data_IF_147050323436
#
_entry.id   IF_147050323436
#
_cell.length_a   1.000
_cell.length_b   1.000
_cell.length_c   1.000
_cell.angle_alpha   90.00
_cell.angle_beta   90.00
_cell.angle_gamma   90.00
#
_symmetry.space_group_name_H-M   'P 1'
#
loop_
_entity.id
_entity.type
_entity.pdbx_description
1 polymer ?
#
# COMPACT_ATOMS: atom_id res chain seq x y z
N UNK A 1 9.17 -6.12 -64.97
CA UNK A 1 8.70 -5.60 -65.64
C UNK A 1 8.09 -4.16 -65.36
N UNK A 2 8.07 -3.17 -66.36
CA UNK A 2 8.11 -1.50 -65.65
C UNK A 2 6.71 -1.38 -66.20
N UNK A 3 6.44 0.45 -65.51
CA UNK A 3 5.28 1.37 -65.57
C UNK A 3 4.43 1.01 -64.60
N UNK A 4 3.52 1.45 -64.26
CA UNK A 4 3.27 2.92 -64.30
C UNK A 4 2.21 3.15 -62.69
N UNK A 5 1.78 4.24 -61.98
CA UNK A 5 1.49 6.27 -62.62
C UNK A 5 1.91 6.74 -60.97
N UNK A 6 2.81 7.36 -61.01
CA UNK A 6 2.37 8.89 -61.19
C UNK A 6 0.76 9.00 -60.90
N UNK A 7 0.54 9.69 -59.79
CA UNK A 7 -0.35 10.89 -60.01
C UNK A 7 -0.16 12.01 -58.35
N UNK A 8 0.72 13.13 -59.14
CA UNK A 8 1.04 14.14 -58.32
C UNK A 8 -0.14 15.20 -58.20
N UNK A 9 -0.73 15.67 -57.32
CA UNK A 9 -1.58 16.89 -56.94
C UNK A 9 -0.83 17.53 -55.52
N UNK A 10 -0.15 18.29 -55.94
CA UNK A 10 -0.29 19.48 -54.90
C UNK A 10 -0.72 20.55 -55.05
N UNK A 11 -1.31 21.03 -53.75
CA UNK A 11 -1.77 23.34 -54.10
C UNK A 11 -1.63 23.09 -52.16
N UNK A 12 -1.01 23.87 -51.31
CA UNK A 12 -0.69 25.07 -51.70
C UNK A 12 -1.42 26.34 -50.88
N UNK A 13 -0.30 26.59 -49.60
CA UNK A 13 -0.43 27.82 -49.20
C UNK A 13 -2.01 28.34 -48.56
N UNK A 14 -1.72 28.94 -47.10
CA UNK A 14 -1.87 30.01 -46.53
C UNK A 14 -1.23 30.80 -45.26
N UNK A 15 -0.55 31.87 -45.42
CA UNK A 15 0.07 31.85 -44.11
C UNK A 15 -0.68 33.71 -43.58
N UNK A 16 -0.45 34.01 -42.47
CA UNK A 16 0.04 34.38 -41.39
C UNK A 16 -0.89 36.46 -41.89
N UNK A 17 -1.42 36.86 -40.88
CA UNK A 17 -0.50 38.04 -39.25
C UNK A 17 -1.16 37.37 -38.50
N UNK A 18 0.12 37.78 -37.32
CA UNK A 18 -0.01 38.36 -36.49
C UNK A 18 -0.61 39.84 -36.25
N UNK A 19 -1.32 40.35 -35.57
CA UNK A 19 -1.25 41.70 -34.69
C UNK A 19 -1.13 41.75 -33.28
N UNK A 20 -0.48 42.28 -33.08
CA UNK A 20 -0.49 42.73 -31.75
C UNK A 20 -0.87 43.77 -31.22
N UNK A 21 -1.85 43.95 -30.31
CA UNK A 21 -2.08 45.25 -29.41
C UNK A 21 -1.89 45.04 -28.09
N UNK A 22 -1.32 46.28 -27.20
CA UNK A 22 -1.03 46.69 -26.39
C UNK A 22 -2.10 47.37 -25.26
N UNK A 23 -2.40 46.37 -24.19
CA UNK A 23 -2.40 46.84 -23.06
C UNK A 23 -1.36 47.35 -21.68
N UNK A 24 -1.22 48.83 -21.57
CA UNK A 24 -0.30 48.90 -20.78
C UNK A 24 -0.77 48.84 -18.83
N UNK A 25 0.17 48.37 -18.34
CA UNK A 25 0.59 48.50 -16.89
C UNK A 25 1.55 48.63 -16.03
N UNK A 26 2.83 48.96 -16.05
CA UNK A 26 3.64 48.42 -14.50
C UNK A 26 3.57 47.22 -13.45
N UNK A 27 4.73 46.97 -13.39
CA UNK A 27 5.70 46.05 -12.57
C UNK A 27 4.61 45.38 -11.44
N UNK A 28 4.42 44.33 -11.68
CA UNK A 28 4.82 43.66 -10.23
C UNK A 28 5.27 42.23 -10.58
N UNK A 29 6.20 42.19 -9.56
CA UNK A 29 7.19 40.93 -9.02
C UNK A 29 6.06 39.55 -9.36
N UNK A 30 6.79 38.94 -10.39
CA UNK A 30 5.82 37.05 -10.50
C UNK A 30 7.11 36.57 -9.14
N UNK A 31 6.77 36.33 -7.96
CA UNK A 31 7.13 35.48 -7.21
C UNK A 31 7.39 34.10 -7.63
N UNK A 32 8.32 33.26 -8.80
CA UNK A 32 8.16 31.98 -9.00
C UNK A 32 7.75 31.23 -7.93
N UNK A 33 6.87 31.11 -7.59
CA UNK A 33 5.85 30.44 -6.78
C UNK A 33 6.63 28.36 -6.77
N UNK A 34 8.30 28.54 -6.27
CA UNK A 34 9.00 26.99 -6.25
C UNK A 34 7.43 26.50 -5.45
N UNK A 35 7.44 25.30 -6.22
CA UNK A 35 6.59 24.16 -5.95
C UNK A 35 7.29 23.51 -4.94
N UNK A 36 6.35 23.19 -3.50
CA UNK A 36 6.24 22.27 -2.70
C UNK A 36 7.87 21.70 -1.88
N UNK A 37 7.96 22.43 -1.29
CA UNK A 37 9.26 21.73 -0.25
C UNK A 37 8.50 20.95 0.68
N UNK A 38 8.58 19.13 0.85
CA UNK A 38 8.78 18.32 1.65
C UNK A 38 7.88 18.15 2.53
N UNK A 39 6.53 17.24 2.34
CA UNK A 39 6.00 17.37 3.22
C UNK A 39 5.91 15.70 3.75
N UNK A 40 7.59 15.23 3.76
CA UNK A 40 8.07 14.05 4.43
C UNK A 40 7.62 13.88 5.92
N UNK A 41 6.74 13.27 6.50
CA UNK A 41 6.90 13.33 7.84
C UNK A 41 7.50 11.97 8.65
N UNK A 42 8.72 12.05 9.19
CA UNK A 42 9.57 11.36 10.07
C UNK A 42 8.95 11.18 11.14
N UNK A 43 8.40 9.25 11.34
CA UNK A 43 8.28 9.27 12.74
C UNK A 43 8.53 7.84 13.56
N UNK A 44 9.39 7.99 14.98
CA UNK A 44 8.96 6.39 15.02
C UNK A 44 7.96 5.69 14.94
N UNK A 45 7.82 4.48 15.29
CA UNK A 45 7.11 3.35 14.99
C UNK A 45 5.91 3.48 15.75
N UNK A 46 6.74 3.58 17.32
CA UNK A 46 5.97 3.91 18.51
C UNK A 46 4.54 5.22 18.00
N UNK A 47 5.25 6.14 17.57
CA UNK A 47 4.46 7.71 17.88
C UNK A 47 3.44 6.90 16.52
N UNK A 48 3.59 6.64 15.71
CA UNK A 48 2.67 5.83 15.14
C UNK A 48 1.60 5.53 15.38
N UNK A 49 1.94 4.59 16.05
CA UNK A 49 1.29 3.78 16.55
C UNK A 49 -0.25 4.00 16.98
N UNK A 50 -0.18 5.58 17.95
CA UNK A 50 -1.35 6.35 18.56
C UNK A 50 -2.14 6.40 17.41
N UNK A 51 -1.93 7.60 16.44
CA UNK A 51 -2.73 8.24 15.98
C UNK A 51 -2.56 7.79 14.12
N UNK A 52 -2.31 6.18 13.58
CA UNK A 52 -2.22 6.10 12.41
C UNK A 52 -3.05 6.41 11.66
N UNK A 53 -4.37 6.78 11.54
CA UNK A 53 -4.71 7.87 10.81
C UNK A 53 -4.60 9.51 9.94
N UNK A 54 -3.75 9.63 11.08
CA UNK A 54 -3.19 11.02 10.53
C UNK A 54 -2.03 10.89 9.52
N UNK A 55 -1.73 9.78 9.11
CA UNK A 55 -0.65 9.73 8.31
C UNK A 55 -1.28 8.95 7.04
N UNK A 56 -2.61 8.23 6.79
CA UNK A 56 -2.83 7.65 5.96
C UNK A 56 -2.76 8.64 4.34
N UNK A 57 -2.32 7.69 3.38
CA UNK A 57 -2.45 8.40 2.06
C UNK A 57 -1.03 9.46 1.90
N UNK A 58 -0.10 9.93 3.11
CA UNK A 58 1.25 10.65 3.01
C UNK A 58 2.34 10.13 3.13
N UNK A 59 3.59 10.29 2.39
CA UNK A 59 4.80 9.84 2.48
C UNK A 59 5.41 10.37 3.74
N UNK A 60 5.75 8.90 4.48
CA UNK A 60 6.38 8.85 5.67
C UNK A 60 7.58 8.31 5.79
N UNK A 61 9.16 8.50 6.64
CA UNK A 61 9.55 7.61 6.92
C UNK A 61 10.05 7.26 8.81
N UNK A 62 9.21 5.99 8.67
CA UNK A 62 9.15 5.23 9.74
C UNK A 62 10.35 4.40 10.32
N UNK A 63 11.23 4.64 11.85
CA UNK A 63 12.05 4.13 12.25
C UNK A 63 11.43 2.65 13.05
N UNK A 64 12.13 1.59 12.59
CA UNK A 64 11.67 0.37 13.45
C UNK A 64 12.32 -0.58 13.70
N UNK A 65 12.68 -1.84 14.50
CA UNK A 65 13.18 -2.83 13.96
C UNK A 65 12.31 -4.20 13.02
N UNK A 66 13.06 -4.87 11.98
CA UNK A 66 12.50 -5.33 11.21
C UNK A 66 12.82 -6.70 11.87
N UNK A 67 11.41 -7.07 12.09
CA UNK A 67 11.68 -8.79 12.80
C UNK A 67 11.48 -9.79 11.89
N UNK A 68 10.70 -9.33 10.88
CA UNK A 68 10.59 -10.78 9.82
C UNK A 68 10.73 -10.13 7.80
N UNK A 69 11.25 -10.79 7.31
CA UNK A 69 11.10 -10.50 6.22
C UNK A 69 10.64 -12.13 5.25
N UNK A 70 9.44 -11.55 4.85
CA UNK A 70 8.57 -12.83 4.50
C UNK A 70 9.55 -13.77 3.24
N UNK A 71 9.31 -15.44 3.35
CA UNK A 71 10.49 -15.96 2.34
C UNK A 71 9.79 -16.06 1.00
N UNK A 72 8.38 -16.10 0.77
CA UNK A 72 7.21 -15.83 -0.23
C UNK A 72 7.74 -14.49 -1.13
N UNK A 73 8.86 -14.87 -1.66
CA UNK A 73 9.46 -13.56 -2.58
C UNK A 73 10.01 -12.42 -2.05
N UNK A 74 10.41 -12.63 -0.75
CA UNK A 74 10.42 -10.83 0.02
C UNK A 74 9.96 -9.75 -0.15
N UNK A 75 8.46 -9.96 -0.45
CA UNK A 75 7.34 -8.92 -0.74
C UNK A 75 7.39 -7.85 0.22
N UNK A 76 7.06 -8.36 1.52
CA UNK A 76 6.64 -8.32 3.01
C UNK A 76 7.72 -8.44 3.50
N UNK A 77 7.83 -7.22 4.59
CA UNK A 77 8.30 -6.99 5.76
C UNK A 77 7.92 -6.70 7.42
N UNK A 78 8.02 -6.72 8.66
CA UNK A 78 7.37 -6.33 9.59
C UNK A 78 8.38 -5.58 10.13
N UNK A 79 7.45 -4.30 10.52
CA UNK A 79 8.72 -3.59 11.71
C UNK A 79 7.86 -3.79 12.95
N UNK A 80 8.84 -3.80 13.95
CA UNK A 80 7.88 -4.09 15.53
C UNK A 80 8.56 -2.78 15.53
N UNK A 81 7.45 -2.74 16.60
CA UNK A 81 7.69 -1.15 18.02
C UNK A 81 8.44 -1.94 19.06
N UNK A 82 9.11 -0.80 20.18
CA UNK A 82 10.13 -1.83 21.02
C UNK A 82 9.22 -2.74 21.92
N UNK A 83 7.84 -2.80 21.75
CA UNK A 83 7.47 -4.43 22.03
C UNK A 83 6.60 -5.09 20.96
N UNK A 84 6.54 -6.33 20.82
CA UNK A 84 6.54 -7.08 19.51
C UNK A 84 4.83 -7.50 20.11
N UNK A 85 4.34 -6.54 20.39
CA UNK A 85 2.69 -6.18 20.63
C UNK A 85 2.19 -5.66 19.47
N UNK A 86 2.68 -4.75 18.28
CA UNK A 86 2.66 -4.09 17.47
C UNK A 86 3.26 -4.35 16.66
N UNK A 87 2.76 -4.76 15.20
CA UNK A 87 3.50 -4.97 13.72
C UNK A 87 3.11 -3.52 12.73
N UNK A 88 3.82 -3.54 11.96
CA UNK A 88 3.71 -2.54 10.95
C UNK A 88 4.15 -3.68 9.66
N UNK A 89 3.03 -3.67 8.77
CA UNK A 89 3.12 -4.64 7.48
C UNK A 89 3.99 -3.67 6.53
N UNK A 90 4.96 -4.11 5.99
CA UNK A 90 6.11 -3.27 5.02
C UNK A 90 6.14 -3.99 3.92
N UNK A 91 5.85 -3.70 2.97
CA UNK A 91 4.96 -4.02 1.26
C UNK A 91 6.40 -3.42 0.14
N UNK A 92 7.14 -4.24 -0.27
CA UNK A 92 8.13 -3.71 -1.18
C UNK A 92 7.56 -3.25 -2.50
N UNK A 93 7.80 -1.91 -2.80
CA UNK A 93 7.45 -1.17 -4.09
C UNK A 93 8.18 -1.87 -5.11
N UNK A 94 8.10 -1.63 -6.40
CA UNK A 94 8.64 -1.39 -7.84
C UNK A 94 10.02 -0.35 -7.67
N UNK A 95 10.03 0.91 -6.74
CA UNK A 95 10.76 1.50 -6.77
C UNK A 95 12.00 1.12 -5.40
N UNK A 96 11.69 0.08 -4.72
CA UNK A 96 12.59 -0.49 -3.72
C UNK A 96 13.26 -1.56 -4.31
N UNK A 97 12.93 -2.26 -5.83
CA UNK A 97 13.31 -3.23 -6.77
C UNK A 97 12.50 -4.29 -6.09
N UNK A 98 11.02 -4.38 -5.94
CA UNK A 98 10.35 -5.33 -5.77
C UNK A 98 10.42 -6.25 -4.72
N UNK A 99 11.18 -6.34 -3.67
CA UNK A 99 11.89 -7.05 -2.57
C UNK A 99 12.70 -6.63 -1.13
N UNK A 100 12.40 -6.74 -0.43
CA UNK A 100 13.29 -6.83 1.09
C UNK A 100 14.57 -7.22 0.16
N UNK A 101 15.71 -6.83 0.70
CA UNK A 101 16.81 -7.51 1.66
C UNK A 101 16.63 -8.59 2.92
N UNK A 102 17.43 -10.02 2.40
CA UNK A 102 16.89 -10.37 3.97
C UNK A 102 18.21 -10.32 5.08
N UNK A 103 18.88 -9.65 4.66
CA UNK A 103 20.03 -9.12 5.79
C UNK A 103 19.66 -8.10 6.35
N UNK A 104 18.31 -7.00 6.30
CA UNK A 104 17.12 -6.25 6.86
C UNK A 104 16.76 -6.72 8.18
N UNK A 105 16.37 -7.99 8.30
CA UNK A 105 16.45 -8.90 9.46
C UNK A 105 16.91 -8.84 10.64
N UNK A 106 16.50 -8.64 12.09
CA UNK A 106 17.07 -8.25 13.06
C UNK A 106 17.56 -6.63 13.33
N UNK A 107 18.01 -6.32 12.00
CA UNK A 107 18.58 -4.48 12.31
C UNK A 107 17.54 -3.56 12.17
N UNK A 108 17.87 -2.67 13.17
CA UNK A 108 16.74 -1.59 12.57
C UNK A 108 17.26 -0.65 11.44
N UNK A 109 16.36 -0.36 11.13
CA UNK A 109 16.13 0.00 9.84
C UNK A 109 15.02 1.65 10.06
N UNK A 110 15.59 2.63 8.66
CA UNK A 110 14.61 3.16 8.37
C UNK A 110 14.24 3.15 6.97
N UNK A 111 12.15 3.05 6.69
CA UNK A 111 11.48 2.72 5.39
C UNK A 111 11.13 3.87 5.29
N UNK A 112 10.88 4.65 3.92
CA UNK A 112 10.27 5.58 3.49
C UNK A 112 9.54 4.94 2.67
N UNK A 113 8.32 5.84 2.90
CA UNK A 113 7.11 4.86 1.74
C UNK A 113 5.41 5.52 2.23
N UNK A 114 4.61 5.36 1.26
CA UNK A 114 3.50 5.96 1.11
C UNK A 114 2.54 5.01 2.25
N UNK A 115 2.08 5.41 3.41
CA UNK A 115 1.24 4.84 4.78
C UNK A 115 -0.76 4.62 3.74
N UNK A 116 -0.56 3.62 3.47
CA UNK A 116 -2.34 3.15 3.03
C UNK A 116 -3.15 1.99 4.50
N UNK A 117 -4.20 2.20 3.84
CA UNK A 117 -5.12 2.04 5.19
C UNK A 117 -6.14 1.12 4.17
N UNK A 118 -5.98 -0.24 4.64
CA UNK A 118 -7.20 -1.04 4.07
C UNK A 118 -8.70 -1.12 5.49
N UNK A 119 -9.81 -1.14 4.89
CA UNK A 119 -10.96 -1.15 5.30
C UNK A 119 -11.27 -2.31 5.43
N UNK A 120 -11.50 -3.10 6.18
CA UNK A 120 -12.42 -4.24 5.98
C UNK A 120 -13.96 -3.87 7.44
N UNK A 121 -14.97 -3.91 6.22
CA UNK A 121 -16.48 -3.79 6.96
C UNK A 121 -17.06 -5.24 6.45
N UNK A 122 -18.16 -5.72 7.25
CA UNK A 122 -19.15 -6.66 7.13
C UNK A 122 -19.35 -7.05 5.86
N UNK A 123 -19.60 -6.29 4.20
CA UNK A 123 -19.52 -6.50 3.28
C UNK A 123 -18.41 -7.50 3.02
N UNK A 124 -16.86 -6.75 2.84
CA UNK A 124 -15.86 -6.94 2.63
C UNK A 124 -15.47 -8.32 3.27
N UNK A 125 -15.70 -8.77 4.71
CA UNK A 125 -15.97 -10.13 5.13
C UNK A 125 -16.80 -10.79 4.43
N UNK A 126 -18.46 -10.75 3.71
CA UNK A 126 -18.82 -11.27 3.12
C UNK A 126 -18.30 -11.92 2.05
N UNK A 127 -17.48 -11.15 1.39
CA UNK A 127 -16.69 -11.51 -0.38
C UNK A 127 -15.55 -12.23 0.38
N UNK A 128 -14.44 -12.01 1.16
CA UNK A 128 -13.70 -12.97 1.89
C UNK A 128 -14.64 -14.28 1.74
N UNK A 129 -15.61 -14.17 2.85
CA UNK A 129 -16.54 -15.78 3.27
C UNK A 129 -16.94 -16.88 2.01
N UNK A 130 -17.66 -15.81 1.15
CA UNK A 130 -17.56 -16.23 -0.38
C UNK A 130 -16.47 -16.84 -1.12
N UNK A 131 -15.26 -15.72 -0.95
CA UNK A 131 -14.76 -16.62 -1.69
C UNK A 131 -13.82 -17.63 -1.26
N UNK A 132 -13.81 -17.77 -0.02
CA UNK A 132 -13.14 -18.96 1.03
C UNK A 132 -14.30 -20.52 0.43
N UNK A 133 -15.54 -20.21 0.43
CA UNK A 133 -16.29 -21.36 0.14
C UNK A 133 -16.19 -21.93 -0.95
N UNK A 134 -15.80 -20.87 -1.83
CA UNK A 134 -15.96 -20.86 -3.85
C UNK A 134 -14.83 -21.83 -3.42
N UNK A 135 -13.77 -21.30 -2.87
CA UNK A 135 -12.70 -22.27 -3.17
C UNK A 135 -12.51 -23.79 -3.00
N UNK A 136 -12.91 -23.32 -1.46
CA UNK A 136 -12.74 -25.10 -0.76
C UNK A 136 -14.07 -25.83 -1.58
N UNK A 137 -15.29 -25.56 -2.19
CA UNK A 137 -16.00 -26.11 -2.90
C UNK A 137 -14.97 -26.60 -4.24
N UNK A 138 -14.56 -25.80 -5.09
CA UNK A 138 -13.43 -26.40 -6.09
C UNK A 138 -12.82 -27.62 -6.01
N UNK A 139 -12.28 -27.32 -4.58
CA UNK A 139 -10.78 -28.21 -4.32
C UNK A 139 -11.82 -29.41 -3.69
N UNK A 140 -12.89 -29.46 -3.16
CA UNK A 140 -13.55 -30.82 -2.84
C UNK A 140 -14.37 -31.30 -3.83
N UNK A 141 -14.93 -31.11 -5.32
CA UNK A 141 -14.78 -31.26 -6.18
C UNK A 141 -13.92 -32.18 -7.26
N UNK A 142 -12.37 -31.84 -6.66
CA UNK A 142 -11.05 -32.75 -7.23
C UNK A 142 -10.91 -33.80 -6.13
N UNK A 143 -11.18 -33.58 -4.82
CA UNK A 143 -10.81 -34.41 -3.84
C UNK A 143 -9.77 -33.84 -3.14
N UNK A 144 -9.63 -32.75 -3.66
CA UNK A 144 -8.85 -31.89 -2.35
C UNK A 144 -9.37 -31.15 -1.01
N UNK A 145 -8.39 -31.62 -0.01
CA UNK A 145 -8.97 -30.75 1.16
C UNK A 145 -8.15 -29.38 0.88
N UNK A 146 -9.07 -28.26 1.19
CA UNK A 146 -8.26 -26.90 1.60
C UNK A 146 -6.78 -27.04 2.00
N UNK A 147 -7.03 -27.00 3.23
CA UNK A 147 -5.83 -27.17 4.43
C UNK A 147 -4.63 -28.00 4.30
N UNK A 148 -4.22 -29.16 2.63
CA UNK A 148 -3.56 -29.71 2.46
C UNK A 148 -3.05 -28.84 1.24
N UNK A 149 -3.53 -27.86 0.87
CA UNK A 149 -2.84 -27.21 -0.55
C UNK A 149 -2.84 -25.84 -0.12
N UNK A 150 -3.50 -25.39 1.41
CA UNK A 150 -3.27 -23.71 1.69
C UNK A 150 -2.13 -23.87 2.51
N UNK A 151 -1.10 -22.90 1.96
CA UNK A 151 0.60 -22.26 2.13
C UNK A 151 -0.31 -21.44 4.10
N UNK A 152 -0.01 -21.91 5.28
CA UNK A 152 -0.23 -21.04 6.50
C UNK A 152 0.18 -19.90 6.12
N UNK A 153 -0.80 -19.39 6.56
CA UNK A 153 -0.29 -17.36 6.88
C UNK A 153 0.76 -17.40 7.38
N UNK A 154 1.40 -16.18 7.38
CA UNK A 154 2.83 -15.62 7.87
C UNK A 154 2.30 -15.55 9.45
N UNK A 155 3.03 -16.18 10.31
CA UNK A 155 2.71 -15.45 12.03
C UNK A 155 2.83 -13.93 12.05
N UNK A 156 3.05 -13.27 11.42
CA UNK A 156 3.73 -12.05 11.60
C UNK A 156 2.20 -11.10 11.30
N UNK A 157 1.87 -11.72 10.15
CA UNK A 157 0.76 -11.14 9.37
C UNK A 157 -0.42 -11.66 9.70
N UNK A 158 -0.30 -12.29 10.42
CA UNK A 158 -1.13 -12.65 11.84
C UNK A 158 -1.50 -11.34 12.86
N UNK A 159 -0.35 -11.57 13.62
CA UNK A 159 -0.27 -10.19 14.67
C UNK A 159 -0.49 -8.83 14.24
N UNK A 160 -0.08 -8.39 12.75
CA UNK A 160 -0.82 -7.30 12.48
C UNK A 160 -2.40 -7.15 12.14
N UNK A 161 -2.97 -8.27 12.31
CA UNK A 161 -4.31 -8.43 12.74
C UNK A 161 -5.29 -8.67 13.85
N UNK A 162 -4.28 -8.28 14.34
CA UNK A 162 -5.05 -9.20 15.83
C UNK A 162 -5.47 -10.76 15.93
N UNK A 163 -4.82 -11.24 15.27
CA UNK A 163 -5.01 -12.81 15.47
C UNK A 163 -3.91 -13.92 15.48
N UNK A 164 -3.47 -13.71 16.39
CA UNK A 164 -2.49 -14.42 16.81
C UNK A 164 -2.19 -15.65 16.92
N UNK A 165 -3.81 -15.76 17.62
CA UNK A 165 -3.62 -17.15 18.46
C UNK A 165 -5.21 -18.00 17.80
N UNK A 166 -5.20 -17.07 16.71
CA UNK A 166 -6.71 -17.81 15.81
C UNK A 166 -5.97 -19.29 14.75
N UNK A 167 -6.94 -20.21 15.01
CA UNK A 167 -6.12 -20.95 14.28
C UNK A 167 -7.23 -21.53 13.41
N UNK A 168 -8.61 -20.92 12.78
CA UNK A 168 -9.74 -21.47 11.92
C UNK A 168 -10.09 -19.92 11.70
N UNK A 169 -11.15 -20.34 10.13
CA UNK A 169 -11.35 -19.51 9.00
C UNK A 169 -12.80 -18.98 9.99
N UNK A 170 -13.27 -20.03 10.74
CA UNK A 170 -14.30 -19.18 11.59
C UNK A 170 -14.05 -18.16 12.63
N UNK A 171 -13.49 -18.56 13.99
CA UNK A 171 -12.35 -17.71 14.63
C UNK A 171 -12.22 -16.66 14.24
N UNK A 172 -11.34 -16.58 12.76
CA UNK A 172 -10.77 -15.32 11.70
C UNK A 172 -12.00 -14.35 11.47
N UNK A 173 -12.92 -14.85 10.80
CA UNK A 173 -14.72 -13.75 10.63
C UNK A 173 -15.18 -13.23 12.23
N UNK A 174 -15.39 -14.18 12.99
CA UNK A 174 -15.69 -13.73 14.14
C UNK A 174 -14.84 -12.87 14.91
N UNK A 175 -13.35 -12.82 14.49
CA UNK A 175 -12.45 -12.09 15.06
C UNK A 175 -12.74 -10.59 14.70
N UNK A 176 -12.79 -10.31 13.54
CA UNK A 176 -13.21 -9.48 12.41
C UNK A 176 -14.38 -8.81 12.86
N UNK A 177 -15.41 -9.02 13.07
CA UNK A 177 -16.77 -9.05 13.24
C UNK A 177 -17.28 -8.78 14.76
N UNK A 178 -16.18 -8.94 15.78
CA UNK A 178 -15.99 -8.55 17.26
C UNK A 178 -15.32 -7.03 17.18
N UNK A 179 -14.37 -6.78 16.41
CA UNK A 179 -13.59 -5.45 16.38
C UNK A 179 -14.47 -4.80 15.36
N UNK A 180 -15.16 -5.24 14.61
CA UNK A 180 -15.96 -4.22 13.61
C UNK A 180 -17.15 -3.70 14.68
N UNK A 181 -17.83 -4.69 15.07
CA UNK A 181 -18.86 -3.80 16.00
C UNK A 181 -18.29 -3.38 17.51
N UNK A 182 -17.26 -3.68 18.22
CA UNK A 182 -16.60 -2.93 18.67
C UNK A 182 -16.07 -1.11 18.50
N UNK A 183 -15.47 -1.59 17.45
CA UNK A 183 -14.99 -0.46 16.40
C UNK A 183 -16.75 0.98 16.15
N UNK A 184 -17.68 0.16 15.71
CA UNK A 184 -19.26 0.79 15.76
C UNK A 184 -19.37 1.45 16.95
N UNK A 185 -19.45 0.91 18.32
CA UNK A 185 -19.91 1.34 19.52
C UNK A 185 -19.05 2.39 20.19
N UNK A 186 -17.64 2.42 19.91
CA UNK A 186 -16.53 3.14 20.67
C UNK A 186 -16.71 4.61 19.54
N UNK A 187 -16.77 4.62 18.55
CA UNK A 187 -16.52 5.44 17.19
C UNK A 187 -17.65 5.85 16.12
N UNK A 188 -18.76 5.07 15.97
CA UNK A 188 -19.42 4.96 14.87
C UNK A 188 -18.91 5.15 13.61
N UNK A 189 -17.88 4.30 13.37
CA UNK A 189 -17.29 3.31 12.33
C UNK A 189 -17.36 2.04 12.45
N UNK A 190 -18.53 1.62 11.11
CA UNK A 190 -18.85 0.21 11.15
C UNK A 190 -17.40 -0.18 10.18
N UNK A 191 -16.48 -0.18 9.99
CA UNK A 191 -15.15 -1.10 9.52
C UNK A 191 -13.89 -0.94 10.50
N UNK A 192 -13.43 -1.96 10.36
CA UNK A 192 -11.97 -2.05 10.94
C UNK A 192 -10.56 -1.48 10.07
N UNK A 193 -9.86 -0.95 10.86
CA UNK A 193 -8.59 0.03 10.22
C UNK A 193 -7.46 -1.74 10.27
N UNK A 194 -7.10 -1.68 8.74
CA UNK A 194 -5.72 -2.70 8.82
C UNK A 194 -4.16 -1.29 7.63
N UNK A 195 -3.23 -1.16 8.46
CA UNK A 195 -2.34 -0.30 7.72
C UNK A 195 -1.33 -0.82 7.19
N UNK A 196 -0.72 -0.25 6.22
CA UNK A 196 1.00 -0.88 6.07
C UNK A 196 1.31 0.04 4.99
N UNK A 197 2.86 0.18 4.77
CA UNK A 197 3.68 0.92 4.52
C UNK A 197 4.12 0.59 3.16
N UNK A 198 4.27 1.06 1.85
CA UNK A 198 3.98 0.47 0.82
C UNK A 198 5.76 1.41 0.64
N UNK A 199 7.00 1.05 0.96
CA UNK A 199 8.52 1.49 1.03
C UNK A 199 8.49 1.21 -0.29
N UNK A 200 9.08 2.18 -0.43
CA UNK A 200 9.61 3.33 -1.71
C UNK A 200 11.22 3.26 -1.69
N UNK A 201 12.07 3.89 -0.44
CA UNK A 201 13.17 3.48 -0.07
C UNK A 201 13.37 2.80 1.91
N UNK A 202 14.46 2.29 1.71
CA UNK A 202 15.23 1.57 2.83
C UNK A 202 16.64 1.90 2.97
N UNK A 203 16.83 2.57 4.40
CA UNK A 203 17.98 2.73 4.85
C UNK A 203 18.21 1.37 5.67
N UNK A 204 18.87 0.32 6.48
CA UNK A 204 19.69 -0.06 7.41
C UNK A 204 20.98 0.86 8.42
N UNK A 205 20.44 0.75 9.93
CA UNK A 205 21.03 1.91 10.42
C UNK A 205 22.42 1.37 11.13
N UNK A 206 22.60 -0.39 11.50
CA UNK A 206 22.96 -0.78 12.18
C UNK A 206 24.18 -1.30 11.55
#
# INVERSE_FOLDING_TARGET
MKNAYLTLIAILLATIPMTISCGHMSNRSRNISEGSADDTIICEINSFIAHPDSFVNKEVIITGRCIHVCPHGKRRAFLAAETDSFLLTCESTAYLGGAFPKSIEGHTVTMTGILREMRIDESTLGQIVESHAARKAVLCRNNVLLDTVATPPCPYAKITRNQRDIHSFDEQIENFRNRIQSRFDNTDKDYISIYHLQVSDLKLLD
#
